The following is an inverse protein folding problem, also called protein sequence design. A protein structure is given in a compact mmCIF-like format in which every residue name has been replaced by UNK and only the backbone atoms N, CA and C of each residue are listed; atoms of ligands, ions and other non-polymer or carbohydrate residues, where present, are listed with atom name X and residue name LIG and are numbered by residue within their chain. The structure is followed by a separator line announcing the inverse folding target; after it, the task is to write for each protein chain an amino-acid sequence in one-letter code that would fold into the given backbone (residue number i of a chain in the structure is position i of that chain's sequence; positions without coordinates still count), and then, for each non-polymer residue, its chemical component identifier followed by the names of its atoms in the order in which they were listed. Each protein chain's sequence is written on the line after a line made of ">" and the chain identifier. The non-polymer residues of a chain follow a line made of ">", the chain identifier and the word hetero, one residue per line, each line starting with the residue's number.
data_IF_721989543252
#
_entry.id   IF_721989543252
#
_cell.length_a   1.000
_cell.length_b   1.000
_cell.length_c   1.000
_cell.angle_alpha   90.00
_cell.angle_beta   90.00
_cell.angle_gamma   90.00
#
_symmetry.space_group_name_H-M   'P 1'
#
loop_
_entity.id
_entity.type
_entity.pdbx_description
1 polymer ?
#
# COMPACT_ATOMS: atom_id res chain seq x y z
N UNK A 1 21.47 -3.71 12.47
CA UNK A 1 21.40 -4.34 10.98
C UNK A 1 19.89 -4.82 11.34
N UNK A 2 18.82 -4.79 10.21
CA UNK A 2 17.31 -5.09 10.03
C UNK A 2 17.58 -6.34 9.75
N UNK A 3 16.61 -7.06 11.12
CA UNK A 3 16.28 -8.16 11.10
C UNK A 3 15.54 -9.02 9.91
N UNK A 4 14.32 -8.40 9.00
CA UNK A 4 13.60 -8.74 7.98
C UNK A 4 14.20 -8.01 7.06
N UNK A 5 13.72 -8.58 5.60
CA UNK A 5 13.15 -8.04 4.26
C UNK A 5 11.69 -6.89 4.05
N UNK A 6 12.09 -5.43 4.33
CA UNK A 6 10.50 -4.58 3.96
C UNK A 6 10.45 -3.95 2.94
N UNK A 7 9.46 -3.82 2.72
CA UNK A 7 8.83 -3.20 1.75
C UNK A 7 8.17 -1.83 2.44
N UNK A 8 7.70 -0.91 1.19
CA UNK A 8 7.61 0.29 1.22
C UNK A 8 5.60 -0.01 1.34
N UNK A 9 4.97 0.50 2.41
CA UNK A 9 3.60 0.78 2.19
C UNK A 9 2.89 1.45 1.05
N UNK A 10 2.51 0.45 -0.20
CA UNK A 10 1.89 1.03 -1.17
C UNK A 10 1.15 2.53 -1.42
N UNK A 11 0.33 2.30 -0.12
CA UNK A 11 -1.31 3.60 -0.34
C UNK A 11 -0.74 4.66 0.05
N UNK A 12 0.30 4.60 1.13
CA UNK A 12 1.22 5.97 1.91
C UNK A 12 2.50 6.22 0.67
N UNK A 13 3.44 5.43 0.37
CA UNK A 13 4.12 6.11 -0.38
C UNK A 13 3.85 6.28 -1.91
N UNK A 14 2.73 5.98 -2.66
CA UNK A 14 1.51 6.71 -3.39
C UNK A 14 1.49 8.09 -3.29
N UNK A 15 0.45 7.86 -2.17
CA UNK A 15 -0.05 9.59 -1.80
C UNK A 15 0.98 10.19 -1.32
N UNK A 16 1.91 9.91 -0.82
CA UNK A 16 3.54 10.82 -0.80
C UNK A 16 3.86 11.54 -2.06
N UNK A 17 4.54 10.44 -2.70
CA UNK A 17 5.18 10.58 -4.22
C UNK A 17 3.72 12.02 -5.23
N UNK A 18 2.71 11.81 -4.95
CA UNK A 18 1.42 12.57 -5.71
C UNK A 18 1.48 13.71 -4.78
N UNK A 19 1.73 14.05 -3.51
CA UNK A 19 1.82 15.51 -2.94
C UNK A 19 3.40 15.76 -3.01
N UNK A 20 4.44 15.20 -3.29
CA UNK A 20 5.77 15.73 -4.08
C UNK A 20 5.86 16.54 -4.68
N UNK A 21 5.17 15.48 -6.12
CA UNK A 21 4.98 15.96 -7.43
C UNK A 21 3.90 17.00 -7.57
N UNK A 22 3.54 17.65 -6.94
CA UNK A 22 2.26 18.96 -6.38
C UNK A 22 3.19 20.21 -6.09
N UNK A 23 4.32 19.71 -5.63
CA UNK A 23 5.01 21.03 -4.54
C UNK A 23 4.28 21.33 -3.43
N UNK A 24 4.17 19.90 -2.86
CA UNK A 24 3.11 20.45 -1.38
C UNK A 24 4.30 19.96 -0.12
N UNK A 25 5.40 19.04 -0.70
CA UNK A 25 6.03 18.36 0.23
C UNK A 25 7.78 18.11 -0.12
N UNK A 26 8.57 18.52 0.97
CA UNK A 26 10.16 18.57 0.30
C UNK A 26 10.32 16.90 0.51
N UNK A 27 11.71 16.87 -0.52
CA UNK A 27 12.01 15.74 -0.68
C UNK A 27 12.42 14.78 1.09
N UNK A 28 13.15 15.71 1.85
CA UNK A 28 13.15 14.91 3.82
C UNK A 28 12.18 14.85 3.86
N UNK A 29 10.72 15.07 3.75
CA UNK A 29 9.83 14.94 4.68
C UNK A 29 8.97 13.58 3.62
N UNK A 30 9.21 13.27 2.31
CA UNK A 30 8.52 12.31 1.91
C UNK A 30 9.49 10.59 2.28
N UNK A 31 10.98 11.47 2.19
CA UNK A 31 11.43 10.16 2.76
C UNK A 31 11.14 9.74 4.19
N UNK A 32 11.53 10.50 5.22
CA UNK A 32 11.22 10.47 6.46
C UNK A 32 9.78 9.50 6.82
N UNK A 33 8.79 10.19 5.72
CA UNK A 33 7.41 9.25 6.21
C UNK A 33 7.54 8.01 5.43
N UNK A 34 8.16 7.59 4.24
CA UNK A 34 8.20 6.47 3.59
C UNK A 34 9.14 5.52 4.73
N UNK A 35 10.24 5.92 5.06
CA UNK A 35 10.79 4.87 5.44
C UNK A 35 10.34 4.60 7.09
N UNK A 36 9.25 5.54 7.86
CA UNK A 36 8.58 5.02 9.06
C UNK A 36 7.31 4.08 8.65
N UNK A 37 7.06 4.23 7.73
CA UNK A 37 5.92 3.21 6.72
C UNK A 37 6.35 1.79 6.28
N UNK A 38 7.65 1.44 6.87
CA UNK A 38 7.96 0.37 6.21
C UNK A 38 7.23 -1.25 6.86
N UNK A 39 6.67 -2.02 5.92
CA UNK A 39 5.73 -2.97 6.41
C UNK A 39 7.30 -4.61 6.23
N UNK A 40 7.32 -5.34 7.35
CA UNK A 40 7.92 -6.73 6.88
C UNK A 40 7.41 -7.38 5.93
N UNK A 41 8.51 -8.09 5.03
CA UNK A 41 8.02 -8.72 4.32
C UNK A 41 7.86 -10.41 4.62
N UNK A 42 6.62 -11.50 4.67
CA UNK A 42 6.83 -12.59 5.21
C UNK A 42 6.98 -13.51 3.92
N UNK A 43 8.45 -13.98 4.08
CA UNK A 43 8.52 -14.48 2.59
C UNK A 43 7.72 -16.15 2.55
N UNK A 44 7.95 -16.91 3.41
CA UNK A 44 7.49 -18.04 3.63
C UNK A 44 5.75 -18.15 3.84
N UNK A 45 5.55 -17.69 2.61
CA UNK A 45 3.69 -17.49 2.45
C UNK A 45 3.25 -18.92 1.92
N UNK A 46 2.65 -19.84 2.50
CA UNK A 46 2.16 -20.72 2.09
C UNK A 46 1.19 -20.94 0.83
N UNK A 47 0.94 -19.95 0.74
CA UNK A 47 -0.06 -19.26 -0.30
C UNK A 47 0.15 -18.28 -0.58
N UNK A 48 0.02 -17.46 -2.03
CA UNK A 48 0.25 -16.27 -2.41
C UNK A 48 -0.86 -15.32 -2.54
N UNK A 49 -1.12 -13.63 -2.54
CA UNK A 49 -1.98 -13.13 -2.30
C UNK A 49 -2.24 -13.05 -3.97
N UNK A 50 -3.94 -13.70 -4.30
CA UNK A 50 -4.07 -12.85 -5.77
C UNK A 50 -4.70 -11.32 -5.56
N UNK A 51 -4.00 -10.83 -6.15
CA UNK A 51 -5.03 -9.46 -6.03
C UNK A 51 -6.09 -9.75 -7.04
N UNK A 52 -6.95 -10.14 -6.55
CA UNK A 52 -8.61 -10.00 -7.30
C UNK A 52 -8.87 -8.79 -7.15
N UNK A 53 -9.34 -8.37 -8.95
CA UNK A 53 -10.16 -7.08 -8.76
C UNK A 53 -10.97 -6.73 -7.85
N UNK A 54 -11.66 -5.80 -7.47
CA UNK A 54 -12.46 -5.46 -6.43
C UNK A 54 -13.67 -5.83 -7.22
N UNK A 55 -14.48 -6.75 -7.06
CA UNK A 55 -16.03 -6.77 -8.04
C UNK A 55 -17.21 -6.49 -7.34
N UNK A 56 -18.16 -5.85 -8.14
CA UNK A 56 -18.98 -5.53 -7.00
C UNK A 56 -20.04 -6.72 -6.62
N UNK A 57 -20.36 -6.62 -5.36
CA UNK A 57 -20.77 -7.81 -4.46
C UNK A 57 -22.33 -7.49 -4.45
N UNK A 58 -23.16 -7.26 -5.27
CA UNK A 58 -25.00 -6.79 -5.10
C UNK A 58 -25.74 -7.89 -4.71
N UNK A 59 -26.63 -7.86 -3.81
CA UNK A 59 -27.36 -8.59 -3.74
C UNK A 59 -29.31 -7.84 -5.15
N UNK A 60 -29.42 -8.70 -5.91
CA UNK A 60 -30.60 -8.41 -7.20
C UNK A 60 -31.62 -8.99 -6.22
N UNK A 61 -32.48 -8.31 -5.39
CA UNK A 61 -34.28 -8.63 -4.72
C UNK A 61 -35.08 -8.05 -6.07
N UNK A 62 -35.80 -9.68 -6.62
CA UNK A 62 -36.69 -9.47 -7.35
C UNK A 62 -37.89 -9.12 -6.56
N UNK A 63 -38.36 -8.74 -6.91
CA UNK A 63 -39.96 -7.42 -6.43
C UNK A 63 -40.74 -8.26 -7.25
N UNK A 64 -41.58 -9.04 -6.69
CA UNK A 64 -42.79 -9.74 -7.37
C UNK A 64 -44.18 -9.15 -7.38
#
# INVERSE_FOLDING_TARGET
>A
QRKYTYKANFSVAAHMCKKFYRGITSPPDLETIISRNLVPIRPDRHRERYQSARIFRGFLYRVA
#
